data_IF_490925793324
#
_entry.id   IF_490925793324
#
_cell.length_a   1.000
_cell.length_b   1.000
_cell.length_c   1.000
_cell.angle_alpha   90.00
_cell.angle_beta   90.00
_cell.angle_gamma   90.00
#
_symmetry.space_group_name_H-M   'P 1'
#
loop_
_entity.id
_entity.type
_entity.pdbx_description
1 polymer ?
#
# COMPACT_ATOMS: atom_id res chain seq x y z
N UNK A 1 -22.10 7.30 -22.87
CA UNK A 1 -20.91 7.38 -22.35
C UNK A 1 -20.03 7.23 -23.74
N UNK A 2 -19.17 7.95 -24.55
CA UNK A 2 -18.68 7.31 -25.64
C UNK A 2 -16.95 6.76 -25.07
N UNK A 3 -16.67 5.41 -25.70
CA UNK A 3 -16.14 4.34 -25.51
C UNK A 3 -14.04 5.71 -25.07
N UNK A 4 -14.41 6.70 -25.96
CA UNK A 4 -13.10 7.54 -25.70
C UNK A 4 -13.16 8.57 -24.29
N UNK A 5 -14.36 8.61 -23.74
CA UNK A 5 -14.68 9.01 -22.39
C UNK A 5 -14.34 8.63 -21.67
N UNK A 6 -15.11 6.87 -21.35
CA UNK A 6 -14.66 6.12 -20.47
C UNK A 6 -13.07 5.37 -20.47
N UNK A 7 -12.64 5.75 -21.13
CA UNK A 7 -10.72 5.62 -20.90
C UNK A 7 -10.00 6.86 -20.30
N UNK A 8 -10.52 7.55 -20.71
CA UNK A 8 -10.44 8.81 -20.18
C UNK A 8 -10.44 9.03 -18.72
N UNK A 9 -11.54 8.33 -17.96
CA UNK A 9 -11.84 8.46 -16.85
C UNK A 9 -11.13 7.45 -16.27
N UNK A 10 -11.03 6.57 -16.89
CA UNK A 10 -10.19 5.28 -15.68
C UNK A 10 -8.73 5.91 -15.94
N UNK A 11 -8.35 6.07 -16.96
CA UNK A 11 -6.89 6.68 -16.66
C UNK A 11 -6.52 7.93 -15.53
N UNK A 12 -7.52 9.21 -15.29
CA UNK A 12 -7.72 9.61 -14.26
C UNK A 12 -8.18 9.40 -13.18
N UNK A 13 -8.56 8.42 -12.77
CA UNK A 13 -8.59 7.70 -11.70
C UNK A 13 -7.46 7.15 -11.43
N UNK A 14 -6.89 6.13 -12.19
CA UNK A 14 -5.75 5.22 -11.79
C UNK A 14 -4.68 6.06 -11.61
N UNK A 15 -4.24 7.05 -12.18
CA UNK A 15 -3.53 7.93 -12.30
C UNK A 15 -3.70 8.91 -10.70
N UNK A 16 -4.47 9.37 -10.40
CA UNK A 16 -4.91 10.37 -9.23
C UNK A 16 -4.87 9.23 -8.13
N UNK A 17 -5.61 8.45 -7.85
CA UNK A 17 -5.56 7.51 -6.79
C UNK A 17 -3.80 6.46 -6.59
N UNK A 18 -3.39 5.99 -7.96
CA UNK A 18 -1.83 5.69 -8.09
C UNK A 18 -1.32 6.31 -7.37
N UNK A 19 -0.88 7.72 -7.78
CA UNK A 19 0.47 8.75 -6.83
C UNK A 19 0.03 8.78 -5.60
N UNK A 20 -1.52 9.25 -5.19
CA UNK A 20 -1.94 9.17 -3.78
C UNK A 20 -1.39 7.70 -3.33
N UNK A 21 -1.63 6.21 -4.01
CA UNK A 21 -1.70 5.77 -2.66
C UNK A 21 0.34 5.09 -3.23
N UNK A 22 0.66 5.31 -4.07
CA UNK A 22 2.33 5.34 -4.34
C UNK A 22 3.33 6.30 -3.17
N UNK A 23 2.94 7.45 -3.28
CA UNK A 23 3.08 8.68 -2.58
C UNK A 23 2.52 8.09 -0.86
N UNK A 24 1.75 8.10 -0.77
CA UNK A 24 1.38 7.73 0.89
C UNK A 24 2.23 6.42 1.31
N UNK A 25 2.38 5.57 0.52
CA UNK A 25 3.23 4.27 0.77
C UNK A 25 4.78 4.84 1.10
N UNK A 26 5.53 5.27 0.14
CA UNK A 26 6.52 5.78 0.18
C UNK A 26 6.92 6.55 1.62
N UNK A 27 5.97 7.64 1.67
CA UNK A 27 5.84 8.54 2.78
C UNK A 27 5.66 8.15 4.10
N UNK A 28 4.83 6.78 4.23
CA UNK A 28 4.99 5.77 5.49
C UNK A 28 6.41 5.16 6.23
N UNK A 29 6.64 4.28 4.53
CA UNK A 29 7.86 3.50 5.10
C UNK A 29 9.26 4.16 5.36
N UNK A 30 9.66 5.48 4.44
CA UNK A 30 10.59 6.03 4.63
C UNK A 30 10.79 7.01 5.44
N UNK A 31 9.51 8.19 5.64
CA UNK A 31 10.07 9.10 6.58
C UNK A 31 8.90 8.96 7.98
N UNK A 32 8.11 8.39 7.63
CA UNK A 32 7.08 8.49 8.96
C UNK A 32 7.17 7.45 9.87
N UNK A 33 7.36 6.16 9.64
CA UNK A 33 7.79 5.01 10.58
C UNK A 33 9.21 5.61 11.13
N UNK A 34 10.52 5.82 10.41
CA UNK A 34 11.54 6.27 10.85
C UNK A 34 11.67 7.17 11.76
N UNK A 35 10.95 8.23 11.97
CA UNK A 35 10.45 9.40 12.65
C UNK A 35 9.79 9.01 13.66
N UNK A 36 8.77 8.48 13.93
CA UNK A 36 7.96 7.99 14.76
C UNK A 36 8.95 7.13 15.85
N UNK A 37 9.77 6.19 15.07
CA UNK A 37 10.87 5.22 16.45
C UNK A 37 11.80 6.36 16.96
N UNK A 38 12.38 7.18 16.25
CA UNK A 38 13.47 8.48 16.43
C UNK A 38 12.40 9.30 17.98
N UNK A 39 11.38 9.71 17.55
CA UNK A 39 10.49 10.45 18.95
C UNK A 39 9.86 9.59 19.62
N UNK A 40 10.38 7.97 19.68
CA UNK A 40 9.15 7.26 20.54
C UNK A 40 7.75 7.36 20.75
N UNK A 41 7.33 6.76 22.17
CA UNK A 41 6.45 7.45 22.59
C UNK A 41 5.07 8.57 21.90
N UNK A 42 5.46 9.59 22.00
CA UNK A 42 4.72 10.76 21.07
C UNK A 42 5.00 10.20 19.83
N UNK A 43 6.10 9.73 19.23
CA UNK A 43 5.82 9.74 17.58
C UNK A 43 4.41 8.45 17.03
N UNK A 44 4.64 7.29 18.51
CA UNK A 44 3.93 6.18 18.46
C UNK A 44 2.27 7.05 18.39
N UNK A 45 1.99 7.74 19.89
CA UNK A 45 0.62 8.24 19.39
C UNK A 45 0.51 9.44 17.94
N UNK A 46 1.04 9.60 17.55
CA UNK A 46 0.93 10.51 16.25
C UNK A 46 0.40 9.71 14.97
N UNK A 47 1.13 8.47 14.87
CA UNK A 47 0.62 7.40 13.94
C UNK A 47 -0.26 7.00 14.00
N UNK A 48 -0.83 6.81 15.49
CA UNK A 48 -2.05 6.36 15.88
C UNK A 48 -2.93 6.70 15.45
N UNK A 49 -2.85 8.23 16.13
CA UNK A 49 -4.06 9.37 14.98
C UNK A 49 -4.06 9.90 14.08
N UNK A 50 -2.99 9.48 12.62
CA UNK A 50 -3.13 9.45 11.80
C UNK A 50 -3.58 8.40 11.31
N UNK A 51 -3.11 6.81 11.62
CA UNK A 51 -3.47 5.95 10.95
C UNK A 51 -5.50 5.90 11.49
N UNK A 52 -5.91 5.88 12.31
CA UNK A 52 -6.77 5.70 13.32
C UNK A 52 -7.82 7.12 12.80
N UNK A 53 -7.47 8.29 13.59
CA UNK A 53 -8.15 9.00 13.79
C UNK A 53 -8.83 9.92 12.85
N UNK A 54 -7.64 10.20 11.78
CA UNK A 54 -7.67 10.42 10.07
C UNK A 54 -7.81 9.39 9.13
N UNK A 55 -8.39 8.89 9.30
CA UNK A 55 -8.71 7.96 8.63
C UNK A 55 -7.69 7.24 7.50
N UNK A 56 -6.83 7.63 7.41
CA UNK A 56 -5.59 7.50 6.67
C UNK A 56 -5.38 6.29 6.04
N UNK A 57 -5.38 5.43 6.86
CA UNK A 57 -5.25 3.62 6.15
C UNK A 57 -6.35 3.47 5.54
N UNK A 58 -8.22 3.95 5.99
CA UNK A 58 -9.20 3.42 5.07
C UNK A 58 -9.09 4.21 3.55
N UNK A 59 -8.35 5.31 3.44
CA UNK A 59 -7.83 6.23 2.16
C UNK A 59 -7.22 5.68 1.44
N UNK A 60 -5.99 5.15 1.88
CA UNK A 60 -5.00 4.50 1.44
C UNK A 60 -5.34 2.81 0.44
N UNK A 61 -6.32 1.91 1.05
CA UNK A 61 -7.15 1.34 0.81
C UNK A 61 -7.78 1.28 -0.25
N UNK A 62 -8.99 2.55 -0.20
CA UNK A 62 -9.89 2.85 -0.99
C UNK A 62 -8.88 3.10 -2.60
N UNK A 63 -7.86 3.97 -2.23
CA UNK A 63 -6.77 4.88 -3.27
C UNK A 63 -6.41 3.17 -4.37
N UNK A 64 -5.79 2.18 -3.39
CA UNK A 64 -5.48 1.15 -3.84
C UNK A 64 -6.38 -0.01 -4.70
N UNK A 65 -7.32 -0.04 -3.89
CA UNK A 65 -8.73 -0.35 -4.46
C UNK A 65 -8.98 0.20 -5.85
N UNK A 66 -9.21 1.76 -6.08
CA UNK A 66 -9.38 2.32 -7.13
C UNK A 66 -8.55 2.58 -8.10
N UNK A 67 -6.97 1.98 -8.05
CA UNK A 67 -6.26 1.86 -9.12
C UNK A 67 -6.14 0.77 -9.73
N UNK A 68 -6.11 -0.74 -8.53
CA UNK A 68 -6.35 -1.45 -9.37
C UNK A 68 -7.62 -1.77 -10.10
N UNK A 69 -8.85 -1.61 -9.40
CA UNK A 69 -9.88 -1.53 -10.63
C UNK A 69 -9.84 -0.97 -11.92
N UNK A 70 -9.35 0.39 -11.85
CA UNK A 70 -9.66 1.04 -13.06
C UNK A 70 -8.34 0.48 -13.93
N UNK A 71 -6.95 0.06 -13.49
CA UNK A 71 -6.23 -0.27 -13.92
C UNK A 71 -6.15 -1.63 -14.89
N UNK A 72 -6.92 -2.95 -14.05
CA UNK A 72 -7.33 -3.77 -14.19
C UNK A 72 -8.37 -4.06 -15.70
N UNK A 73 -9.15 -2.88 -15.26
CA UNK A 73 -10.68 -2.53 -16.81
C UNK A 73 -9.68 -2.10 -17.50
N UNK A 74 -9.18 -0.96 -17.60
CA UNK A 74 -8.15 -0.52 -18.93
C UNK A 74 -7.31 -1.48 -19.38
N UNK A 75 -6.61 -2.67 -18.92
CA UNK A 75 -5.89 -4.07 -19.42
C UNK A 75 -6.73 -4.88 -19.93
N UNK A 76 -7.95 -5.11 -19.48
CA UNK A 76 -9.05 -6.38 -19.79
C UNK A 76 -9.33 -5.79 -21.37
N UNK A 77 -9.85 -4.14 -21.16
CA UNK A 77 -10.42 -3.92 -22.26
C UNK A 77 -9.31 -3.82 -23.74
N UNK A 78 -7.98 -3.71 -23.45
CA UNK A 78 -7.37 -3.55 -24.97
C UNK A 78 -6.65 -5.00 -25.12
N UNK A 79 -6.83 -6.03 -23.93
CA UNK A 79 -6.77 -7.21 -24.29
C UNK A 79 -8.30 -7.70 -25.31
N UNK A 80 -9.16 -7.41 -24.96
CA UNK A 80 -10.43 -7.89 -25.65
C UNK A 80 -10.85 -7.23 -26.72
N UNK A 81 -10.06 -6.50 -27.20
CA UNK A 81 -10.13 -5.48 -28.18
C UNK A 81 -9.33 -6.30 -29.63
N UNK A 82 -8.48 -7.61 -28.91
CA UNK A 82 -7.54 -7.96 -30.11
C UNK A 82 -6.81 -7.07 -30.46
N UNK A 83 -6.13 -8.07 -31.95
CA UNK A 83 -5.26 -7.15 -32.47
C UNK A 83 -3.60 -7.83 -32.04
N UNK A 84 -3.94 -8.80 -31.58
CA UNK A 84 -2.43 -9.40 -30.59
C UNK A 84 -1.59 -8.76 -30.02
N UNK A 85 -2.52 -7.56 -28.58
CA UNK A 85 -2.01 -6.58 -27.96
C UNK A 85 -1.04 -7.09 -26.71
N UNK A 86 -1.61 -8.69 -26.27
CA UNK A 86 -1.47 -9.45 -25.03
C UNK A 86 -0.52 -9.93 -25.04
N UNK A 87 0.16 -10.31 -26.54
CA UNK A 87 1.24 -10.70 -26.93
C UNK A 87 2.14 -9.87 -26.75
N UNK A 88 2.28 -8.61 -27.24
CA UNK A 88 3.61 -7.45 -27.04
C UNK A 88 4.25 -7.35 -25.43
N UNK A 89 4.96 -6.81 -25.55
CA UNK A 89 6.18 -6.82 -24.86
C UNK A 89 5.19 -5.24 -23.20
N UNK A 90 4.71 -4.28 -24.33
CA UNK A 90 3.95 -3.79 -23.40
C UNK A 90 3.15 -4.26 -22.72
N UNK A 91 2.25 -5.24 -22.98
CA UNK A 91 1.38 -6.15 -22.38
C UNK A 91 1.81 -6.47 -21.16
N UNK A 92 3.16 -7.60 -21.31
CA UNK A 92 3.36 -8.35 -20.28
C UNK A 92 3.97 -7.44 -19.08
N UNK A 93 5.05 -6.50 -19.54
CA UNK A 93 5.09 -5.44 -18.59
C UNK A 93 4.12 -4.98 -17.53
N UNK A 94 2.97 -4.23 -18.22
CA UNK A 94 2.37 -3.90 -17.50
C UNK A 94 1.39 -4.90 -16.88
N UNK A 95 1.09 -6.38 -17.52
CA UNK A 95 1.04 -7.50 -16.56
C UNK A 95 1.63 -7.73 -15.22
N UNK A 96 3.05 -7.82 -15.28
CA UNK A 96 4.21 -7.80 -14.52
C UNK A 96 3.70 -6.37 -13.49
N UNK A 97 3.61 -5.25 -13.75
CA UNK A 97 3.11 -4.29 -13.00
C UNK A 97 2.02 -4.27 -12.10
N UNK A 98 1.05 -4.99 -12.95
CA UNK A 98 -0.26 -5.43 -12.14
C UNK A 98 0.23 -6.21 -10.66
N UNK A 99 0.37 -7.24 -11.51
CA UNK A 99 0.88 -8.34 -10.42
C UNK A 99 1.48 -7.72 -9.17
N UNK A 100 2.95 -7.30 -9.38
CA UNK A 100 3.16 -6.80 -8.02
C UNK A 100 2.34 -5.65 -7.55
N UNK A 101 1.79 -4.73 -7.82
CA UNK A 101 0.80 -4.08 -6.96
C UNK A 101 -0.74 -4.49 -6.23
N UNK A 102 -0.78 -5.94 -6.68
CA UNK A 102 -1.68 -6.83 -6.04
C UNK A 102 -0.85 -7.50 -5.13
N UNK A 103 0.39 -7.32 -5.10
CA UNK A 103 1.00 -8.28 -4.09
C UNK A 103 1.06 -6.90 -3.10
N UNK A 104 1.48 -6.01 -3.53
CA UNK A 104 1.80 -5.11 -2.58
C UNK A 104 0.39 -4.68 -2.13
N UNK A 105 -0.72 -4.63 -2.43
CA UNK A 105 -1.82 -4.77 -1.48
C UNK A 105 -1.79 -5.09 -0.30
N UNK A 106 -2.71 -6.51 -1.12
CA UNK A 106 -2.26 -7.93 -0.25
C UNK A 106 -0.84 -7.66 1.29
N UNK A 107 -0.01 -7.39 0.81
CA UNK A 107 1.11 -7.58 2.22
C UNK A 107 0.30 -6.09 2.86
N UNK A 108 0.02 -4.93 2.01
CA UNK A 108 -0.46 -3.73 2.83
C UNK A 108 -1.67 -3.40 3.72
N UNK A 109 -2.57 -4.39 3.18
CA UNK A 109 -3.99 -4.50 3.57
C UNK A 109 -3.91 -5.82 4.98
N UNK A 110 -3.40 -7.10 3.91
CA UNK A 110 -3.90 -8.42 4.49
C UNK A 110 -2.76 -8.40 6.11
N UNK A 111 -1.19 -8.29 5.68
CA UNK A 111 -0.29 -8.56 6.60
C UNK A 111 0.05 -7.14 7.48
N UNK A 112 -0.07 -5.96 6.93
CA UNK A 112 0.12 -5.29 8.01
C UNK A 112 -1.33 -4.81 9.12
N UNK A 113 -2.51 -5.44 8.49
CA UNK A 113 -4.28 -5.66 9.17
C UNK A 113 -3.71 -6.42 10.44
N UNK A 114 -3.23 -7.59 10.07
CA UNK A 114 -2.70 -8.70 11.20
C UNK A 114 -2.35 -8.21 12.29
N UNK A 115 -0.82 -7.26 11.83
CA UNK A 115 0.83 -6.86 12.68
C UNK A 115 -0.41 -5.96 13.05
N UNK A 116 -1.14 -5.20 12.79
CA UNK A 116 -1.78 -3.52 13.73
C UNK A 116 -3.12 -4.51 14.53
N UNK A 117 -3.53 -5.65 14.18
CA UNK A 117 -4.68 -5.95 15.44
C UNK A 117 -3.76 -6.79 16.55
N UNK A 118 -2.90 -7.39 16.66
CA UNK A 118 -1.67 -7.96 17.62
C UNK A 118 -1.24 -6.57 18.43
N UNK A 119 -0.94 -5.82 17.86
CA UNK A 119 -0.21 -4.64 18.29
C UNK A 119 -1.28 -3.59 19.35
N UNK A 120 -2.82 -3.78 19.05
CA UNK A 120 -3.72 -3.34 19.85
C UNK A 120 -3.84 -4.37 21.00
N UNK A 121 -4.16 -5.56 20.48
CA UNK A 121 -4.53 -6.20 21.15
C UNK A 121 -3.51 -6.04 22.78
N UNK A 122 -1.99 -6.54 21.86
CA UNK A 122 -0.94 -6.40 23.19
C UNK A 122 -0.98 -4.74 23.78
N UNK A 123 -0.92 -3.55 23.38
CA UNK A 123 -1.24 -2.50 23.80
C UNK A 123 -2.42 -2.74 24.77
N UNK A 124 -3.58 -2.99 24.74
CA UNK A 124 -4.87 -3.64 25.66
C UNK A 124 -4.49 -3.97 26.88
N UNK A 125 -3.66 -5.31 26.58
CA UNK A 125 -3.39 -5.86 27.80
C UNK A 125 -1.93 -5.57 28.58
N UNK A 126 -1.36 -4.60 28.48
CA UNK A 126 -0.59 -3.71 28.94
C UNK A 126 -0.93 -2.92 29.79
N UNK A 127 -2.00 -2.47 29.27
CA UNK A 127 -3.01 -1.38 30.16
C UNK A 127 -4.33 -1.70 31.14
N UNK A 128 -4.51 -2.67 30.51
CA UNK A 128 -5.57 -3.55 31.49
C UNK A 128 -4.60 -3.97 33.36
N UNK A 129 -3.43 -4.41 33.12
CA UNK A 129 -2.50 -4.95 33.78
C UNK A 129 -2.27 -3.66 34.84
N UNK A 130 -2.66 -2.59 34.53
CA UNK A 130 -2.02 -1.30 35.70
C UNK A 130 -0.49 -1.24 35.74
N UNK A 131 0.29 -1.90 35.19
CA UNK A 131 1.91 -1.58 35.15
C UNK A 131 2.64 -1.35 34.24
N UNK A 132 3.74 -1.27 34.51
CA UNK A 132 4.78 -1.19 33.32
C UNK A 132 4.57 -2.64 32.36
N UNK A 133 4.96 -2.38 31.37
CA UNK A 133 5.12 -3.50 30.47
C UNK A 133 5.82 -4.31 30.66
N UNK A 134 5.46 -5.86 30.94
CA UNK A 134 6.93 -6.98 31.07
C UNK A 134 7.89 -6.98 30.25
N UNK A 135 9.02 -7.55 30.13
CA UNK A 135 9.99 -7.74 29.06
C UNK A 135 9.41 -8.07 27.86
N UNK A 136 8.68 -9.42 28.02
CA UNK A 136 8.19 -10.41 26.64
C UNK A 136 6.97 -9.37 25.97
N UNK A 137 6.72 -8.48 27.03
CA UNK A 137 5.51 -7.89 26.62
C UNK A 137 6.55 -6.52 25.52
N UNK A 138 7.44 -5.98 26.17
CA UNK A 138 8.13 -5.31 25.52
C UNK A 138 8.53 -5.63 24.02
N UNK A 139 9.42 -7.06 24.20
CA UNK A 139 10.02 -7.56 23.15
C UNK A 139 8.80 -7.83 21.59
N UNK A 140 7.83 -8.56 22.47
CA UNK A 140 6.74 -8.61 21.53
C UNK A 140 6.28 -7.55 20.72
N UNK A 141 6.24 -6.55 21.23
CA UNK A 141 5.93 -5.01 20.83
C UNK A 141 7.31 -4.42 19.78
N UNK A 142 8.39 -4.75 20.20
CA UNK A 142 9.31 -4.05 19.46
C UNK A 142 9.35 -5.55 17.97
N UNK A 143 9.09 -6.30 18.17
CA UNK A 143 9.23 -7.59 17.19
C UNK A 143 8.15 -7.30 16.34
N UNK A 144 6.86 -6.78 16.42
CA UNK A 144 5.48 -6.62 15.63
C UNK A 144 5.74 -4.74 15.17
N UNK A 145 6.87 -4.16 15.76
CA UNK A 145 7.00 -2.96 14.81
C UNK A 145 8.10 -3.01 14.01
N UNK A 146 9.11 -4.03 14.14
CA UNK A 146 9.48 -4.42 13.21
C UNK A 146 9.56 -4.59 11.45
N UNK A 147 8.31 -5.85 12.03
CA UNK A 147 7.61 -6.63 10.98
C UNK A 147 6.82 -5.54 10.31
N UNK A 148 6.12 -4.64 11.03
CA UNK A 148 5.81 -3.69 10.55
C UNK A 148 6.20 -3.03 9.48
N UNK A 149 7.51 -2.20 9.98
CA UNK A 149 8.30 -1.16 9.27
C UNK A 149 9.21 -2.29 7.69
N UNK A 150 9.09 -3.96 8.01
CA UNK A 150 9.80 -4.31 6.73
C UNK A 150 8.37 -4.47 5.94
N UNK A 151 7.27 -4.51 6.31
CA UNK A 151 6.11 -4.86 5.45
C UNK A 151 5.98 -3.77 4.99
N UNK A 152 5.96 -2.37 5.27
CA UNK A 152 5.69 -0.93 4.70
C UNK A 152 6.82 -0.66 3.47
N UNK A 153 8.42 -1.28 3.58
CA UNK A 153 9.17 -0.73 3.06
C UNK A 153 8.79 -1.95 2.06
N UNK A 154 8.73 -2.89 1.79
CA UNK A 154 8.37 -4.18 0.98
C UNK A 154 7.44 -3.74 0.23
N UNK A 155 6.56 -3.00 0.47
CA UNK A 155 5.13 -2.21 -0.17
C UNK A 155 5.52 -0.85 -0.75
N UNK A 156 6.15 -0.12 -0.16
CA UNK A 156 6.40 0.88 -1.35
C UNK A 156 7.84 0.77 -2.29
N UNK A 157 8.84 -0.45 -2.04
CA UNK A 157 9.49 -1.10 -3.24
C UNK A 157 8.65 -1.74 -3.92
N UNK A 158 7.95 -2.54 -3.99
CA UNK A 158 7.14 -2.95 -4.91
C UNK A 158 6.19 -1.99 -5.90
N UNK A 159 5.96 -0.85 -4.94
CA UNK A 159 5.03 0.43 -5.79
C UNK A 159 5.76 1.11 -6.27
N UNK A 160 6.52 0.80 -6.23
CA UNK A 160 8.06 1.77 -7.11
C UNK A 160 8.69 1.51 -8.37
N UNK A 161 8.84 0.09 -8.06
CA UNK A 161 9.15 -1.01 -9.62
C UNK A 161 7.30 -0.99 -10.27
N UNK A 162 6.54 -0.46 -9.93
CA UNK A 162 5.03 -0.79 -10.56
C UNK A 162 5.25 0.49 -11.06
N UNK A 163 5.65 1.50 -10.50
CA UNK A 163 5.62 2.80 -11.05
C UNK A 163 6.60 2.66 -12.55
N UNK A 164 7.75 2.28 -12.29
CA UNK A 164 8.73 2.49 -13.18
C UNK A 164 8.51 1.11 -14.25
N UNK A 165 7.89 -0.11 -13.85
CA UNK A 165 7.42 -0.61 -15.05
C UNK A 165 6.09 -0.35 -16.16
N UNK A 166 4.95 0.51 -15.11
CA UNK A 166 4.04 0.81 -16.03
C UNK A 166 4.65 1.96 -16.78
N UNK A 167 5.76 2.96 -16.30
CA UNK A 167 6.18 4.09 -16.91
C UNK A 167 7.20 3.95 -18.65
N UNK A 168 7.44 2.64 -18.30
CA UNK A 168 8.68 2.18 -19.37
C UNK A 168 7.66 1.00 -19.97
N UNK A 169 6.80 0.95 -19.85
CA UNK A 169 6.14 0.05 -21.08
C UNK A 169 6.01 0.27 -22.16
N UNK A 170 5.77 1.47 -22.58
CA UNK A 170 5.33 2.38 -23.84
C UNK A 170 6.72 1.88 -25.18
N UNK A 171 7.82 1.81 -24.18
CA UNK A 171 9.16 1.86 -24.97
C UNK A 171 9.88 0.94 -25.06
N UNK A 172 9.40 0.01 -24.65
CA UNK A 172 9.52 -1.19 -24.71
C UNK A 172 9.10 -2.36 -25.65
#
# INVERSE_FOLDING_TARGET
MSANLMMITLRLIHLIFGAFWVGGAVSVAFFILPAQRAIGQPGMLFVRQLMMGQKFRSYMIGAAVLTILSGLTMYIRYVMAGGGWAQTNTAKILGVGALAAIIAAGIGTGYTGKIGKRMLELGGQIQASGGPPTDAQKAEMGSLQGKMQSAFRIVAILLLLTVAAMASARYL
#
